data_IF_337576964851
#
_entry.id   IF_337576964851
#
_cell.length_a   1.000
_cell.length_b   1.000
_cell.length_c   1.000
_cell.angle_alpha   90.00
_cell.angle_beta   90.00
_cell.angle_gamma   90.00
#
_symmetry.space_group_name_H-M   'P 1'
#
loop_
_entity.id
_entity.type
_entity.pdbx_description
1 polymer ?
#
# COMPACT_ATOMS: atom_id res chain seq x y z
N UNK A 1 28.58 -32.75 -33.43
CA UNK A 1 26.90 -32.49 -33.29
C UNK A 1 26.62 -31.63 -32.76
N UNK A 2 26.68 -30.23 -32.95
CA UNK A 2 26.22 -29.44 -32.28
C UNK A 2 24.89 -28.77 -32.16
N UNK A 3 23.78 -29.45 -31.49
CA UNK A 3 22.29 -29.28 -30.97
C UNK A 3 22.22 -27.50 -30.71
N UNK A 4 21.49 -27.10 -31.26
CA UNK A 4 21.29 -25.61 -31.07
C UNK A 4 19.92 -25.62 -30.70
N UNK A 5 19.95 -25.05 -28.87
CA UNK A 5 19.15 -25.29 -28.45
C UNK A 5 18.48 -23.73 -28.36
N UNK A 6 16.58 -23.74 -29.37
CA UNK A 6 16.38 -21.83 -29.64
C UNK A 6 15.92 -21.90 -28.59
N UNK A 7 15.95 -20.47 -28.00
CA UNK A 7 15.45 -20.33 -26.69
C UNK A 7 13.98 -19.33 -27.43
N UNK A 8 12.82 -19.88 -26.77
CA UNK A 8 11.79 -19.27 -27.26
C UNK A 8 11.92 -18.15 -25.89
N UNK A 9 11.24 -16.91 -26.46
CA UNK A 9 10.98 -15.73 -25.55
C UNK A 9 9.39 -15.66 -25.26
N UNK A 10 8.71 -16.29 -23.76
CA UNK A 10 7.99 -16.14 -24.09
C UNK A 10 7.50 -14.67 -23.13
N UNK A 11 6.91 -13.99 -24.02
CA UNK A 11 6.42 -12.72 -24.11
C UNK A 11 5.38 -12.75 -22.80
N UNK A 12 5.87 -12.08 -21.41
CA UNK A 12 4.94 -12.18 -20.47
C UNK A 12 4.25 -10.91 -20.76
N UNK A 13 2.71 -10.71 -20.90
CA UNK A 13 1.95 -9.36 -21.13
C UNK A 13 1.76 -9.17 -19.45
N UNK A 14 2.92 -8.19 -18.64
CA UNK A 14 2.65 -7.78 -17.39
C UNK A 14 1.16 -6.87 -17.79
N UNK A 15 0.34 -7.26 -17.13
CA UNK A 15 -0.59 -6.24 -17.32
C UNK A 15 -0.36 -5.13 -16.32
N UNK A 16 -0.77 -3.75 -16.61
CA UNK A 16 -0.75 -2.96 -15.53
C UNK A 16 -1.49 -3.32 -14.55
N UNK A 17 -1.20 -3.08 -13.09
CA UNK A 17 -1.87 -3.19 -12.37
C UNK A 17 -2.98 -2.33 -11.77
N UNK A 18 -4.42 -2.42 -11.96
CA UNK A 18 -5.24 -1.88 -11.46
C UNK A 18 -5.25 -1.03 -10.59
N UNK A 19 -4.68 0.36 -10.45
CA UNK A 19 -4.61 1.08 -9.07
C UNK A 19 -6.43 2.07 -9.43
N UNK A 20 -7.06 1.97 -8.00
CA UNK A 20 -7.79 2.04 -8.56
C UNK A 20 -8.21 3.57 -8.74
N UNK A 21 -8.61 4.06 -9.01
CA UNK A 21 -8.60 5.66 -9.41
C UNK A 21 -9.99 6.69 -8.62
N UNK A 22 -10.18 5.80 -7.48
CA UNK A 22 -11.28 6.68 -6.62
C UNK A 22 -10.52 7.69 -5.61
N UNK A 23 -9.24 7.58 -5.45
CA UNK A 23 -8.85 8.93 -4.38
C UNK A 23 -8.03 9.28 -5.31
N UNK A 24 -7.62 11.07 -5.22
CA UNK A 24 -6.42 11.43 -6.29
C UNK A 24 -5.04 10.52 -5.30
N UNK A 25 -4.03 11.30 -6.24
CA UNK A 25 -2.88 10.69 -5.13
C UNK A 25 -2.50 11.09 -3.59
N UNK A 26 -1.96 10.16 -2.95
CA UNK A 26 -1.99 9.84 -1.45
C UNK A 26 -0.70 11.60 -1.75
N UNK A 27 -1.04 12.05 -0.56
CA UNK A 27 0.44 13.01 0.06
C UNK A 27 1.67 12.41 0.26
N UNK A 28 2.62 13.06 -0.48
CA UNK A 28 4.62 12.91 0.36
C UNK A 28 4.50 13.19 1.70
N UNK A 29 4.63 12.41 2.48
CA UNK A 29 4.52 12.15 4.15
C UNK A 29 6.03 11.77 4.09
N UNK A 30 6.77 12.70 5.02
CA UNK A 30 8.30 12.26 5.51
C UNK A 30 8.33 11.08 6.44
N UNK A 31 9.03 10.18 6.12
CA UNK A 31 8.72 8.99 7.00
C UNK A 31 8.03 7.63 6.68
N UNK A 32 7.06 7.91 5.75
CA UNK A 32 5.74 7.20 5.79
C UNK A 32 5.65 6.90 4.60
N UNK A 33 5.29 5.55 4.05
CA UNK A 33 4.57 5.13 2.56
C UNK A 33 3.13 4.89 2.73
N UNK A 34 2.24 5.16 1.80
CA UNK A 34 0.85 4.89 1.98
C UNK A 34 0.50 4.15 0.48
N UNK A 35 -0.26 3.07 -0.07
CA UNK A 35 -0.62 2.90 -1.17
C UNK A 35 -2.07 2.16 -0.78
N UNK A 36 -2.91 2.04 -1.68
CA UNK A 36 -4.06 1.76 -1.47
C UNK A 36 -4.17 0.26 -2.25
N UNK A 37 -5.10 -0.80 -1.51
CA UNK A 37 -5.61 -2.01 -1.92
C UNK A 37 -6.35 -1.58 -2.59
N UNK A 38 -7.05 -3.86 -2.83
CA UNK A 38 -8.01 -3.85 -4.19
C UNK A 38 -9.41 -3.07 -3.83
N UNK A 39 -9.38 -2.81 -2.22
CA UNK A 39 -10.96 -2.62 -2.11
C UNK A 39 -10.92 -1.05 -1.64
N UNK A 40 -10.06 -0.62 -2.36
CA UNK A 40 -9.37 0.97 -1.96
C UNK A 40 -9.28 1.39 0.11
N UNK A 41 -8.59 0.30 0.27
CA UNK A 41 -7.72 -0.24 1.93
C UNK A 41 -6.62 1.06 1.53
N UNK A 42 -6.42 1.66 3.08
CA UNK A 42 -5.17 2.08 2.63
C UNK A 42 -4.19 1.70 3.54
N UNK A 43 -3.11 0.84 2.73
CA UNK A 43 -1.71 0.59 3.81
C UNK A 43 -0.79 1.41 3.85
N UNK A 44 -0.37 1.75 5.22
CA UNK A 44 0.32 2.52 5.60
C UNK A 44 1.76 2.17 6.02
N UNK A 45 3.04 2.04 6.00
CA UNK A 45 4.70 1.65 6.13
C UNK A 45 5.05 3.23 6.59
N UNK A 46 5.65 2.41 7.97
CA UNK A 46 6.86 3.69 8.03
C UNK A 46 8.29 3.27 7.82
N UNK A 47 9.06 4.04 6.77
CA UNK A 47 10.11 4.09 6.21
C UNK A 47 11.39 3.85 7.13
N UNK A 48 11.34 3.28 8.37
CA UNK A 48 12.02 3.00 9.42
C UNK A 48 11.84 3.15 10.60
N UNK A 49 12.13 1.67 10.97
CA UNK A 49 11.61 0.20 11.53
C UNK A 49 9.90 0.37 11.00
N UNK A 50 9.44 -1.08 10.68
CA UNK A 50 8.39 -1.32 10.76
C UNK A 50 7.47 -1.15 11.68
N UNK A 51 6.01 -1.00 11.58
CA UNK A 51 5.10 -0.84 12.52
C UNK A 51 5.26 -1.99 13.09
N UNK A 52 4.83 -1.37 15.01
CA UNK A 52 4.20 -2.69 15.54
C UNK A 52 3.15 -2.97 16.13
N UNK A 53 2.19 -3.69 16.27
CA UNK A 53 1.26 -4.04 16.84
C UNK A 53 0.49 -2.76 17.99
N UNK A 54 1.16 -2.30 18.77
CA UNK A 54 0.80 -1.21 19.69
C UNK A 54 0.71 0.10 19.07
N UNK A 55 1.29 0.26 18.00
CA UNK A 55 1.98 1.62 17.55
C UNK A 55 0.12 2.27 16.17
N UNK A 56 -0.94 1.74 16.17
CA UNK A 56 -1.97 1.62 15.77
C UNK A 56 -2.23 3.28 15.53
N UNK A 57 -1.96 4.04 17.03
CA UNK A 57 -2.44 5.93 17.23
C UNK A 57 -1.11 6.20 15.80
N UNK A 58 0.26 5.68 16.07
CA UNK A 58 1.01 6.98 15.07
C UNK A 58 0.55 6.51 13.57
N UNK A 59 0.24 5.57 13.31
CA UNK A 59 -0.27 5.14 11.98
C UNK A 59 -1.41 5.42 11.66
N UNK A 60 -2.49 6.03 12.43
CA UNK A 60 -3.52 6.75 12.36
C UNK A 60 -3.13 8.02 11.98
N UNK A 61 -2.49 8.79 12.57
CA UNK A 61 -1.42 9.53 12.02
C UNK A 61 -0.69 10.22 11.20
N UNK A 62 0.00 8.98 10.41
CA UNK A 62 0.47 9.01 9.26
C UNK A 62 -0.19 8.67 8.22
N UNK A 63 -1.69 7.68 8.22
CA UNK A 63 -2.64 7.93 7.69
C UNK A 63 -3.35 9.26 7.08
N UNK A 64 -4.20 9.65 8.23
CA UNK A 64 -4.52 11.19 7.93
C UNK A 64 -3.89 11.92 7.28
N UNK A 65 -2.43 12.25 7.50
CA UNK A 65 -1.47 12.99 6.43
C UNK A 65 -1.53 12.68 5.07
N UNK A 66 -0.91 11.39 5.03
CA UNK A 66 -1.07 10.38 3.31
C UNK A 66 -2.56 11.17 2.83
N UNK A 67 -3.25 11.03 3.87
CA UNK A 67 -4.78 11.18 2.75
C UNK A 67 -5.21 12.80 2.90
N UNK A 68 -4.50 13.96 3.19
CA UNK A 68 -4.64 15.34 3.18
C UNK A 68 -5.54 15.46 4.33
N UNK A 69 -5.72 14.90 5.14
CA UNK A 69 -7.06 15.19 6.16
C UNK A 69 -7.51 14.47 7.10
N UNK A 70 -8.46 13.31 6.37
CA UNK A 70 -9.00 12.30 7.01
C UNK A 70 -8.81 10.84 6.64
N UNK A 71 -8.80 9.87 7.50
CA UNK A 71 -8.90 8.51 6.92
C UNK A 71 -9.90 7.51 7.63
N UNK A 72 -10.83 6.90 6.82
CA UNK A 72 -11.58 6.35 7.31
C UNK A 72 -11.06 5.28 8.50
N UNK A 73 -10.99 5.22 9.41
CA UNK A 73 -10.22 4.52 10.29
C UNK A 73 -11.55 3.93 11.38
N UNK A 74 -11.26 2.73 11.62
CA UNK A 74 -12.37 2.01 12.70
C UNK A 74 -12.28 0.70 13.18
N UNK A 75 -13.13 0.01 13.81
CA UNK A 75 -12.89 -0.96 14.55
C UNK A 75 -11.97 -2.40 13.12
N UNK A 76 -12.38 -2.32 12.18
CA UNK A 76 -11.49 -3.28 11.28
C UNK A 76 -10.38 -2.78 10.81
N UNK A 77 -9.53 -1.76 11.43
CA UNK A 77 -8.25 -1.37 11.50
C UNK A 77 -7.62 -2.29 11.75
N UNK A 78 -6.81 -2.82 11.29
CA UNK A 78 -5.98 -4.27 10.98
C UNK A 78 -4.29 -3.97 10.92
N UNK A 79 -3.12 -4.25 12.06
CA UNK A 79 -2.08 -4.66 11.40
C UNK A 79 -1.47 -6.13 11.30
N UNK A 80 -0.86 -6.04 9.98
CA UNK A 80 -0.22 -7.04 9.32
C UNK A 80 1.20 -6.78 9.12
N UNK A 81 2.09 -7.67 9.28
CA UNK A 81 3.40 -7.35 8.67
C UNK A 81 4.36 -5.67 8.56
N UNK A 82 4.33 -5.73 9.38
CA UNK A 82 4.67 -4.20 9.73
C UNK A 82 4.12 -2.97 9.14
N UNK A 83 2.33 -3.07 8.48
CA UNK A 83 1.74 -1.90 8.44
C UNK A 83 0.82 -2.02 8.81
N UNK A 84 0.04 -1.27 8.75
CA UNK A 84 -1.41 -0.80 9.77
C UNK A 84 -2.14 -0.48 8.52
N UNK A 85 -3.42 -1.22 8.06
CA UNK A 85 -4.59 -0.72 7.32
C UNK A 85 -5.50 -0.72 7.34
N UNK A 86 -5.70 0.38 6.82
CA UNK A 86 -7.30 1.12 7.21
C UNK A 86 -8.53 0.85 5.53
N UNK A 87 -9.30 -0.39 6.26
CA UNK A 87 -10.20 -0.71 5.21
C UNK A 87 -11.23 0.36 4.79
N UNK A 88 -11.41 1.56 5.68
CA UNK A 88 -12.36 2.46 4.94
C UNK A 88 -11.45 3.31 4.09
N UNK A 89 -10.03 3.03 3.92
CA UNK A 89 -9.38 4.20 3.48
C UNK A 89 -9.36 5.32 3.79
N UNK A 90 -9.31 6.53 2.82
CA UNK A 90 -9.19 7.96 3.10
C UNK A 90 -10.70 8.52 2.71
N UNK A 91 -11.01 9.79 3.70
CA UNK A 91 -12.78 9.93 3.84
C UNK A 91 -12.72 11.73 3.71
#
# INVERSE_FOLDING_TARGET
MRAALLILPLAACASPPVGSDAVGPLAAVAGYTGSFGPQNELRVRRNAPPFSYDEGAEAKRAAQALCRGAVASGPEDNFREGQWIFPGGCA
#
